data_IF_839389725374
#
_entry.id   IF_839389725374
#
_cell.length_a   1.000
_cell.length_b   1.000
_cell.length_c   1.000
_cell.angle_alpha   90.00
_cell.angle_beta   90.00
_cell.angle_gamma   90.00
#
_symmetry.space_group_name_H-M   'P 1'
#
loop_
_entity.id
_entity.type
_entity.pdbx_description
1 polymer ?
#
# COMPACT_ATOMS: atom_id res chain seq x y z
N UNK A 1 5.78 19.72 34.43
CA UNK A 1 5.27 18.77 34.79
C UNK A 1 6.86 17.29 35.14
N UNK A 2 7.64 17.81 36.14
CA UNK A 2 8.98 16.87 36.60
C UNK A 2 8.55 15.73 36.39
N UNK A 3 8.82 14.54 35.89
CA UNK A 3 9.08 13.29 36.32
C UNK A 3 10.18 13.03 37.13
N UNK A 4 10.02 12.88 38.42
CA UNK A 4 10.81 12.33 39.14
C UNK A 4 11.93 11.09 38.91
N UNK A 5 13.31 11.28 39.36
CA UNK A 5 14.42 9.99 39.07
C UNK A 5 13.59 8.41 39.50
N UNK A 6 12.99 8.47 40.46
CA UNK A 6 11.88 7.47 40.91
C UNK A 6 11.02 6.40 39.71
N UNK A 7 10.43 7.52 39.60
CA UNK A 7 9.55 7.25 38.72
C UNK A 7 9.60 6.69 36.86
N UNK A 8 10.97 7.77 37.01
CA UNK A 8 11.70 7.35 35.41
C UNK A 8 12.50 5.36 35.64
N UNK A 9 12.98 5.19 36.83
CA UNK A 9 13.69 3.95 37.55
C UNK A 9 12.31 2.78 37.49
N UNK A 10 11.27 3.49 38.03
CA UNK A 10 10.72 2.56 38.06
C UNK A 10 9.53 1.79 36.54
N UNK A 11 9.87 3.10 35.67
CA UNK A 11 9.37 2.61 34.74
C UNK A 11 10.35 1.81 33.42
N UNK A 12 11.66 2.18 33.75
CA UNK A 12 12.85 1.58 33.07
C UNK A 12 12.05 -0.35 34.12
N UNK A 13 12.14 -0.41 35.17
CA UNK A 13 12.08 -1.81 35.46
C UNK A 13 10.87 -2.45 34.88
N UNK A 14 9.89 -1.69 35.15
CA UNK A 14 8.46 -2.13 34.55
C UNK A 14 8.92 -2.90 32.88
N UNK A 15 9.48 -1.55 32.20
CA UNK A 15 10.16 -2.27 30.63
C UNK A 15 11.19 -3.77 30.78
N UNK A 16 11.27 -3.30 31.14
CA UNK A 16 12.69 -4.58 31.66
C UNK A 16 11.88 -5.52 31.76
N UNK A 17 11.06 -5.72 32.87
CA UNK A 17 10.58 -6.68 33.18
C UNK A 17 8.94 -7.49 32.53
N UNK A 18 8.70 -6.48 31.86
CA UNK A 18 7.14 -6.77 30.90
C UNK A 18 7.65 -7.92 29.82
N UNK A 19 8.98 -8.38 29.28
CA UNK A 19 9.04 -9.39 28.50
C UNK A 19 8.89 -8.75 27.09
N UNK A 20 7.91 -7.70 26.98
CA UNK A 20 7.67 -7.19 25.93
C UNK A 20 8.75 -7.06 25.00
N UNK A 21 8.07 -7.69 23.36
CA UNK A 21 8.98 -7.21 22.46
C UNK A 21 9.21 -5.35 22.19
N UNK A 22 10.37 -4.98 21.93
CA UNK A 22 10.37 -3.60 21.91
C UNK A 22 9.85 -3.26 20.21
N UNK A 23 9.57 -2.19 20.15
CA UNK A 23 8.70 -1.66 18.82
C UNK A 23 9.66 -2.15 17.95
N UNK A 24 11.53 -2.37 17.77
CA UNK A 24 12.18 -3.09 16.61
C UNK A 24 11.87 -4.07 16.74
N UNK A 25 11.81 -4.48 17.62
CA UNK A 25 11.63 -6.51 17.79
C UNK A 25 10.15 -6.79 17.15
N UNK A 26 9.13 -6.27 17.20
CA UNK A 26 7.65 -6.02 16.54
C UNK A 26 7.77 -6.19 15.57
N UNK A 27 8.08 -5.03 14.86
CA UNK A 27 8.52 -5.00 13.23
C UNK A 27 8.82 -5.84 12.38
N UNK A 28 10.29 -6.26 12.97
CA UNK A 28 10.97 -7.54 12.53
C UNK A 28 10.32 -8.81 12.78
N UNK A 29 9.68 -9.08 13.93
CA UNK A 29 8.59 -10.22 13.95
C UNK A 29 7.34 -10.60 12.61
N UNK A 30 7.07 -9.26 12.88
CA UNK A 30 5.94 -9.10 11.53
C UNK A 30 6.36 -9.26 10.25
N UNK A 31 7.63 -8.58 9.98
CA UNK A 31 8.03 -8.84 8.42
C UNK A 31 8.75 -10.20 8.58
N UNK A 32 9.21 -11.17 9.66
CA UNK A 32 9.76 -12.41 9.47
C UNK A 32 8.64 -13.31 9.26
N UNK A 33 7.05 -12.91 9.83
CA UNK A 33 6.22 -13.76 9.74
C UNK A 33 5.85 -13.69 8.01
N UNK A 34 6.06 -12.51 7.57
CA UNK A 34 5.16 -11.87 6.08
C UNK A 34 6.11 -12.63 5.53
N UNK A 35 7.30 -12.97 5.74
CA UNK A 35 8.56 -13.21 4.53
C UNK A 35 8.38 -14.95 4.61
N UNK A 36 7.96 -15.44 6.18
CA UNK A 36 7.74 -17.39 6.04
C UNK A 36 6.58 -17.75 5.31
N UNK A 37 5.35 -16.72 5.24
CA UNK A 37 4.19 -16.79 4.06
C UNK A 37 4.28 -16.43 3.03
N UNK A 38 5.09 -16.01 2.55
CA UNK A 38 5.30 -15.33 1.08
C UNK A 38 6.58 -16.54 0.83
N UNK A 39 7.33 -17.32 1.23
CA UNK A 39 7.94 -18.35 1.11
C UNK A 39 6.98 -19.69 1.16
N UNK A 40 6.12 -20.23 1.69
CA UNK A 40 5.11 -20.81 1.68
C UNK A 40 4.06 -20.69 0.04
N UNK A 41 3.97 -19.56 -0.12
CA UNK A 41 2.85 -19.00 -1.53
C UNK A 41 4.35 -19.39 -2.78
N UNK A 42 5.66 -18.86 -2.80
CA UNK A 42 6.45 -19.54 -3.38
C UNK A 42 6.49 -20.95 -3.44
N UNK A 43 6.56 -21.33 -2.53
CA UNK A 43 6.82 -22.90 -2.58
C UNK A 43 5.74 -23.77 -3.56
N UNK A 44 4.44 -23.08 -3.27
CA UNK A 44 3.44 -23.59 -3.92
C UNK A 44 3.31 -23.75 -5.84
N UNK A 45 3.56 -22.11 -5.68
CA UNK A 45 3.61 -21.49 -7.55
C UNK A 45 4.79 -22.38 -8.00
N UNK A 46 6.06 -22.69 -6.89
CA UNK A 46 7.49 -23.09 -8.19
C UNK A 46 6.98 -24.99 -7.99
N UNK A 47 6.24 -25.68 -6.93
CA UNK A 47 5.46 -26.77 -7.52
C UNK A 47 4.61 -26.89 -8.27
N UNK A 48 3.67 -26.20 -8.47
CA UNK A 48 2.66 -26.26 -9.78
C UNK A 48 3.32 -25.80 -11.07
N UNK A 49 4.59 -25.05 -11.03
CA UNK A 49 5.51 -24.82 -12.49
C UNK A 49 5.98 -26.04 -12.84
N UNK A 50 6.85 -26.84 -11.97
CA UNK A 50 7.65 -27.73 -11.84
C UNK A 50 6.70 -28.99 -12.68
N UNK A 51 5.78 -29.09 -12.07
CA UNK A 51 4.52 -30.16 -12.61
C UNK A 51 4.24 -29.85 -14.17
N UNK A 52 3.87 -28.58 -13.91
CA UNK A 52 3.19 -27.81 -15.21
C UNK A 52 4.59 -28.46 -16.37
N UNK A 53 5.78 -28.71 -16.42
CA UNK A 53 6.41 -28.31 -17.18
C UNK A 53 7.33 -30.07 -17.28
N UNK A 54 7.06 -30.80 -16.63
CA UNK A 54 6.89 -32.30 -16.19
C UNK A 54 7.29 -33.20 -17.85
N UNK A 55 7.61 -33.93 -18.08
CA UNK A 55 8.13 -34.76 -19.48
C UNK A 55 6.36 -35.75 -19.73
N UNK A 56 6.77 -36.14 -18.62
CA UNK A 56 5.00 -37.67 -18.62
C UNK A 56 4.17 -37.03 -18.91
N UNK A 57 3.73 -35.81 -18.97
CA UNK A 57 2.27 -35.27 -18.69
C UNK A 57 1.82 -35.33 -19.89
N UNK A 58 2.57 -35.71 -20.74
CA UNK A 58 1.93 -35.57 -21.99
C UNK A 58 2.00 -37.12 -22.72
N UNK A 59 0.91 -37.44 -23.24
CA UNK A 59 0.25 -38.81 -24.29
C UNK A 59 0.29 -38.76 -25.32
N UNK A 60 1.59 -39.32 -26.31
CA UNK A 60 1.45 -38.96 -27.55
C UNK A 60 0.30 -40.05 -28.11
N UNK A 61 -0.85 -39.44 -29.26
CA UNK A 61 -1.85 -39.95 -29.63
C UNK A 61 -0.97 -40.82 -30.76
N UNK A 62 -1.93 -41.45 -31.42
CA UNK A 62 -1.91 -41.94 -32.71
C UNK A 62 -1.83 -40.84 -34.12
N UNK A 63 -2.79 -40.21 -33.62
CA UNK A 63 -2.45 -38.81 -34.78
C UNK A 63 -1.14 -37.61 -34.20
N UNK A 64 -0.27 -38.31 -33.49
CA UNK A 64 0.63 -36.48 -32.94
C UNK A 64 0.30 -35.78 -32.02
N UNK A 65 -1.38 -36.11 -31.64
CA UNK A 65 -1.54 -34.90 -30.62
C UNK A 65 -1.21 -35.26 -29.49
N UNK A 66 -0.98 -34.57 -28.65
CA UNK A 66 -0.84 -34.55 -26.85
C UNK A 66 -1.82 -33.93 -26.28
N UNK A 67 -1.58 -35.75 -25.71
CA UNK A 67 -2.89 -35.58 -24.25
C UNK A 67 -2.62 -35.11 -23.10
N UNK A 68 -2.89 -34.54 -22.15
CA UNK A 68 -2.72 -34.23 -21.13
C UNK A 68 -2.97 -35.11 -19.68
N UNK A 69 -2.33 -36.14 -19.61
CA UNK A 69 -2.10 -37.32 -18.58
C UNK A 69 -3.35 -37.20 -17.21
N UNK A 70 -3.23 -35.99 -16.65
CA UNK A 70 -3.63 -35.84 -15.01
C UNK A 70 -4.47 -34.15 -14.95
N UNK A 71 -5.42 -34.06 -16.37
CA UNK A 71 -5.95 -32.46 -16.51
C UNK A 71 -7.17 -32.07 -15.61
N UNK A 72 -7.90 -32.97 -14.64
CA UNK A 72 -8.86 -32.63 -13.48
C UNK A 72 -7.70 -32.38 -12.34
N UNK A 73 -6.70 -33.05 -12.16
CA UNK A 73 -6.26 -33.12 -10.93
C UNK A 73 -5.35 -31.60 -10.63
N UNK A 74 -4.76 -31.33 -12.13
CA UNK A 74 -3.47 -30.48 -12.44
C UNK A 74 -4.26 -29.01 -12.47
N UNK A 75 -5.66 -29.14 -13.18
CA UNK A 75 -6.14 -27.94 -12.60
C UNK A 75 -6.72 -27.28 -11.38
N UNK A 76 -6.87 -28.11 -10.24
CA UNK A 76 -6.94 -27.92 -8.92
C UNK A 76 -5.76 -27.38 -8.30
N UNK A 77 -4.62 -28.01 -8.43
CA UNK A 77 -3.11 -27.68 -8.18
C UNK A 77 -3.12 -26.52 -8.37
N UNK A 78 -3.09 -26.08 -9.64
CA UNK A 78 -2.60 -24.69 -10.25
C UNK A 78 -3.62 -23.92 -9.92
N UNK A 79 -4.53 -23.95 -9.77
CA UNK A 79 -5.63 -22.86 -9.45
C UNK A 79 -5.63 -22.33 -7.98
N UNK A 80 -5.34 -23.73 -7.19
CA UNK A 80 -4.69 -23.30 -5.43
C UNK A 80 -3.42 -22.70 -5.19
N UNK A 81 -2.55 -22.86 -6.32
CA UNK A 81 -1.22 -22.38 -6.17
C UNK A 81 -0.95 -20.77 -6.81
N UNK A 82 -2.28 -20.26 -7.89
CA UNK A 82 -2.48 -19.55 -8.27
C UNK A 82 -3.19 -18.41 -7.39
N UNK A 83 -4.02 -19.09 -6.26
CA UNK A 83 -4.58 -17.66 -5.30
C UNK A 83 -3.32 -17.58 -4.20
N UNK A 84 -2.44 -16.35 -4.39
CA UNK A 84 -1.85 -15.40 -3.83
C UNK A 84 -2.32 -14.74 -2.42
N UNK A 85 -3.11 -15.01 -1.51
CA UNK A 85 -3.65 -13.88 -0.65
C UNK A 85 -3.10 -13.17 0.70
N UNK A 86 -1.78 -14.02 0.54
CA UNK A 86 -0.25 -13.48 1.16
C UNK A 86 -0.19 -12.01 0.13
N UNK A 87 0.44 -12.59 -0.80
CA UNK A 87 1.06 -11.00 -2.10
C UNK A 87 -0.51 -10.09 -2.16
N UNK A 88 -1.26 -11.04 -2.34
CA UNK A 88 -2.76 -9.38 -2.52
C UNK A 88 -2.83 -8.82 -1.01
N UNK A 89 -2.67 -9.34 -0.01
CA UNK A 89 -2.69 -8.29 1.58
C UNK A 89 -1.28 -7.41 1.56
N UNK A 90 -0.35 -8.12 0.71
CA UNK A 90 0.84 -6.88 0.94
C UNK A 90 0.56 -5.77 -0.28
N UNK A 91 0.48 -6.40 -1.51
CA UNK A 91 -0.38 -5.37 -2.30
C UNK A 91 -1.13 -4.19 -1.92
N UNK A 92 -2.22 -4.95 -1.35
CA UNK A 92 -3.07 -4.11 -0.48
C UNK A 92 -2.03 -2.77 0.39
N UNK A 93 -1.50 -3.62 1.07
CA UNK A 93 -0.90 -2.68 2.65
C UNK A 93 -0.12 -2.01 1.84
N UNK A 94 0.57 -1.98 0.67
CA UNK A 94 1.70 -1.14 0.25
C UNK A 94 0.74 -0.09 -0.10
N UNK A 95 -0.28 -0.08 -0.95
CA UNK A 95 -1.33 0.61 -1.76
C UNK A 95 -1.88 1.66 -0.72
N UNK A 96 -2.20 0.83 0.39
CA UNK A 96 -2.91 1.82 1.72
C UNK A 96 -1.30 2.66 2.34
N UNK A 97 -0.54 2.37 2.08
CA UNK A 97 0.58 3.30 2.62
C UNK A 97 0.71 4.33 1.94
N UNK A 98 0.82 4.02 0.87
CA UNK A 98 1.31 5.23 -0.18
C UNK A 98 0.05 6.16 -0.56
N UNK A 99 -0.98 5.91 -0.38
CA UNK A 99 -2.52 6.84 -0.51
C UNK A 99 -2.11 7.70 0.78
N UNK A 100 -2.00 7.09 2.10
CA UNK A 100 -1.21 8.01 3.40
C UNK A 100 -0.50 8.82 3.09
N UNK A 101 0.72 8.24 2.21
CA UNK A 101 1.74 9.00 1.92
C UNK A 101 2.01 10.16 1.34
N UNK A 102 1.08 9.79 -0.02
CA UNK A 102 0.01 11.19 -0.98
C UNK A 102 -0.50 12.02 -0.49
N UNK A 103 -1.21 11.88 0.85
CA UNK A 103 -2.11 12.71 1.39
C UNK A 103 -1.32 13.97 1.79
N UNK A 104 -0.14 13.29 3.37
CA UNK A 104 0.34 13.84 4.06
C UNK A 104 1.41 14.78 2.98
N UNK A 105 1.92 14.03 1.91
CA UNK A 105 2.57 15.12 0.96
C UNK A 105 1.95 15.96 0.46
N UNK A 106 0.89 16.11 -0.03
CA UNK A 106 -0.23 17.12 -0.58
C UNK A 106 -0.47 17.97 0.55
N UNK A 107 -1.04 17.78 1.43
CA UNK A 107 -1.00 18.74 2.70
C UNK A 107 0.07 19.47 3.14
N UNK A 108 1.54 18.98 3.13
CA UNK A 108 2.65 19.42 3.51
C UNK A 108 2.91 20.60 2.17
N UNK A 109 2.63 20.26 1.01
CA UNK A 109 2.64 21.01 -0.17
C UNK A 109 2.32 22.30 0.02
N UNK A 110 0.93 22.40 0.23
CA UNK A 110 0.05 23.47 0.22
C UNK A 110 0.48 24.28 1.80
N UNK A 111 0.76 23.52 3.21
CA UNK A 111 1.40 24.29 4.16
C UNK A 111 2.94 24.91 3.95
N UNK A 112 3.50 24.31 3.39
CA UNK A 112 5.05 25.23 2.90
C UNK A 112 4.22 25.80 1.54
N UNK A 113 4.07 25.86 0.85
CA UNK A 113 3.20 26.83 -0.09
C UNK A 113 2.81 28.03 1.00
N UNK A 114 2.59 28.21 1.38
CA UNK A 114 1.85 29.44 2.19
C UNK A 114 2.76 29.59 3.65
N UNK A 115 3.58 28.61 4.17
CA UNK A 115 4.36 29.16 5.30
C UNK A 115 5.83 30.22 4.04
N UNK A 116 6.02 29.98 3.17
CA UNK A 116 7.01 30.71 1.81
C UNK A 116 6.26 31.95 1.20
N UNK A 117 5.00 31.77 1.55
CA UNK A 117 4.22 33.10 1.04
C UNK A 117 3.69 32.95 -0.74
N UNK A 118 3.75 31.78 -0.79
CA UNK A 118 2.90 31.69 -2.14
C UNK A 118 1.29 31.59 -2.49
N UNK A 119 0.70 31.40 -1.16
CA UNK A 119 -0.74 31.51 -1.08
C UNK A 119 -1.05 32.59 0.03
N UNK A 120 -1.70 33.55 -0.40
CA UNK A 120 -2.17 35.16 0.11
C UNK A 120 -3.00 34.61 0.38
N UNK A 121 -3.68 34.01 1.28
CA UNK A 121 -5.24 33.48 2.39
C UNK A 121 -4.84 33.09 3.72
N UNK A 122 -5.76 33.86 4.38
CA UNK A 122 -5.62 33.95 6.16
C UNK A 122 -5.53 32.30 6.65
N UNK A 123 -4.41 32.35 7.38
CA UNK A 123 -4.14 30.87 8.06
C UNK A 123 -5.02 30.27 8.99
N UNK A 124 -6.72 30.91 9.03
CA UNK A 124 -7.09 30.09 9.14
C UNK A 124 -7.81 28.73 8.02
N UNK A 125 -7.60 29.76 6.79
CA UNK A 125 -8.79 29.32 5.63
C UNK A 125 -7.99 27.87 4.76
N UNK A 126 -6.42 28.29 4.90
CA UNK A 126 -5.49 27.25 4.76
C UNK A 126 -5.60 26.26 5.39
N UNK A 127 -5.67 26.51 6.59
CA UNK A 127 -5.57 25.85 8.17
C UNK A 127 -6.69 24.54 7.79
N UNK A 128 -7.63 24.58 7.63
CA UNK A 128 -9.28 23.63 7.37
C UNK A 128 -8.80 23.20 5.75
N UNK A 129 -8.28 23.96 4.51
CA UNK A 129 -7.74 23.08 3.72
C UNK A 129 -6.90 21.98 4.11
N UNK A 130 -5.65 22.29 4.27
CA UNK A 130 -4.80 21.26 5.23
C UNK A 130 -5.34 20.21 5.90
N UNK A 131 -6.56 20.67 6.80
CA UNK A 131 -7.23 19.70 7.65
C UNK A 131 -7.81 18.82 6.76
N UNK A 132 -8.78 19.46 5.98
CA UNK A 132 -9.65 18.83 4.94
C UNK A 132 -8.70 17.50 4.09
N UNK A 133 -7.53 18.15 3.50
CA UNK A 133 -6.74 16.93 3.36
C UNK A 133 -6.28 15.70 3.55
N UNK A 134 -6.04 16.20 5.29
CA UNK A 134 -5.51 15.44 5.80
C UNK A 134 -6.66 14.30 6.18
N UNK A 135 -7.50 14.84 6.71
CA UNK A 135 -9.07 14.10 7.51
C UNK A 135 -9.09 12.77 5.73
N UNK A 136 -8.76 13.03 4.23
CA UNK A 136 -9.04 12.39 3.81
C UNK A 136 -8.48 10.99 3.77
N UNK A 137 -7.57 10.96 4.16
CA UNK A 137 -7.58 9.76 4.89
C UNK A 137 -8.41 8.48 5.56
N UNK A 138 -9.55 9.31 6.61
CA UNK A 138 -10.09 8.67 6.65
C UNK A 138 -11.36 8.15 5.65
N UNK A 139 -11.34 8.65 4.95
CA UNK A 139 -11.90 8.74 3.62
C UNK A 139 -11.55 7.48 2.81
N UNK A 140 -10.67 7.36 2.70
CA UNK A 140 -9.92 6.00 2.19
C UNK A 140 -9.93 5.14 2.56
N UNK A 141 -9.68 4.97 4.06
CA UNK A 141 -9.88 3.89 4.51
C UNK A 141 -11.56 3.20 4.42
N UNK A 142 -12.27 3.92 4.47
CA UNK A 142 -14.10 3.40 4.35
C UNK A 142 -14.62 3.38 3.30
N UNK A 143 -14.29 4.33 2.44
CA UNK A 143 -14.89 4.36 0.79
C UNK A 143 -13.88 5.13 0.21
N UNK A 144 -12.82 3.75 -0.82
CA UNK A 144 -12.01 4.32 -1.46
C UNK A 144 -12.31 4.56 -2.88
N UNK A 145 -12.36 6.67 -3.32
CA UNK A 145 -13.23 7.16 -4.09
C UNK A 145 -12.55 6.82 -5.65
N UNK A 146 -13.71 5.88 -6.00
CA UNK A 146 -13.86 5.08 -7.71
C UNK A 146 -12.62 6.19 -9.02
N UNK A 147 -12.56 7.22 -8.63
CA UNK A 147 -12.15 8.13 -9.40
C UNK A 147 -11.19 9.60 -8.94
N UNK A 148 -11.52 9.73 -7.51
CA UNK A 148 -10.29 10.32 -6.47
C UNK A 148 -9.00 10.42 -6.28
N UNK A 149 -8.19 9.40 -7.24
CA UNK A 149 -7.20 9.36 -6.46
C UNK A 149 -6.22 9.43 -8.34
N UNK A 150 -7.04 9.38 -9.79
CA UNK A 150 -6.62 9.12 -10.58
C UNK A 150 -5.81 10.53 -11.16
N UNK A 151 -5.82 12.07 -10.46
CA UNK A 151 -5.61 12.88 -10.31
C UNK A 151 -6.06 14.07 -11.84
N UNK A 152 -7.02 13.07 -12.46
CA UNK A 152 -7.65 13.56 -14.09
C UNK A 152 -8.59 15.01 -13.48
N UNK A 153 -9.36 15.42 -12.24
CA UNK A 153 -10.03 16.30 -11.57
C UNK A 153 -9.25 17.73 -11.27
N UNK A 154 -7.45 17.13 -10.88
CA UNK A 154 -6.47 17.97 -10.54
C UNK A 154 -6.04 18.65 -12.21
N UNK A 155 -5.92 18.01 -13.01
CA UNK A 155 -5.30 17.97 -14.49
C UNK A 155 -6.39 18.46 -15.34
N UNK A 156 -7.48 18.77 -15.39
CA UNK A 156 -8.54 19.38 -15.75
C UNK A 156 -8.33 20.66 -15.41
N UNK A 157 -8.08 21.18 -14.21
CA UNK A 157 -8.45 22.22 -13.40
C UNK A 157 -7.40 22.98 -13.65
N UNK A 158 -5.92 22.60 -13.56
CA UNK A 158 -5.12 22.98 -14.59
C UNK A 158 -5.25 23.28 -15.80
N UNK A 159 -5.64 22.31 -16.89
CA UNK A 159 -5.71 22.83 -17.84
C UNK A 159 -7.04 24.27 -18.52
N UNK A 160 -7.96 24.26 -17.49
CA UNK A 160 -8.96 25.41 -17.27
C UNK A 160 -8.22 26.65 -16.75
N UNK A 161 -7.69 26.57 -16.06
CA UNK A 161 -7.06 27.81 -15.33
C UNK A 161 -5.66 28.61 -16.21
N UNK A 162 -5.37 27.22 -17.15
CA UNK A 162 -4.03 27.50 -18.20
C UNK A 162 -4.86 28.44 -19.44
N UNK A 163 -5.68 28.36 -19.83
CA UNK A 163 -6.68 28.77 -20.59
C UNK A 163 -7.06 30.58 -19.93
N UNK A 164 -7.93 30.59 -18.93
CA UNK A 164 -7.93 31.70 -18.48
C UNK A 164 -6.98 32.43 -18.13
N UNK A 165 -5.75 31.88 -17.75
CA UNK A 165 -4.74 33.08 -17.70
C UNK A 165 -4.09 33.43 -19.20
N UNK A 166 -4.21 32.69 -20.34
CA UNK A 166 -3.55 33.16 -21.59
C UNK A 166 -4.84 34.68 -22.08
N UNK A 167 -6.48 34.61 -21.60
CA UNK A 167 -7.36 34.95 -22.32
C UNK A 167 -7.19 36.29 -21.21
N UNK A 168 -6.70 36.29 -19.72
CA UNK A 168 -6.66 37.51 -19.24
C UNK A 168 -5.66 38.13 -19.23
N UNK A 169 -3.89 37.18 -19.75
CA UNK A 169 -3.38 38.78 -20.24
C UNK A 169 -2.94 39.33 -21.36
N UNK A 170 -4.27 38.77 -22.54
CA UNK A 170 -4.23 39.77 -23.58
C UNK A 170 -5.20 41.24 -23.60
N UNK A 171 -5.19 40.91 -22.05
CA UNK A 171 -6.34 42.32 -22.13
C UNK A 171 -5.35 43.81 -21.21
#
# INVERSE_FOLDING_TARGET
MTITQQAVNELIASLESAGELSIREQKFLKLAKAHVQLAAENVALKQAAEFATASDMWIEQADGMLDYRYHEWYVDVLKTAMETPVTDRIVAGIKADGRIEGVNFAAGRLAAAFNHGFVDKPMAEVGDVVRMILTAKEDLANNPAEDGLSGEYAEKSLAEWEVALREGADK
#
